data_IF_635764329679
#
_entry.id   IF_635764329679
#
_cell.length_a   1.000
_cell.length_b   1.000
_cell.length_c   1.000
_cell.angle_alpha   90.00
_cell.angle_beta   90.00
_cell.angle_gamma   90.00
#
_symmetry.space_group_name_H-M   'P 1'
#
loop_
_entity.id
_entity.type
_entity.pdbx_description
1 polymer ?
#
# COMPACT_ATOMS: atom_id res chain seq x y z
N UNK A 1 16.86 6.54 17.46
CA UNK A 1 15.61 7.37 18.23
C UNK A 1 14.40 6.95 17.45
N UNK A 2 14.27 6.48 16.07
CA UNK A 2 12.46 6.12 15.69
C UNK A 2 11.92 5.54 16.91
N UNK A 3 12.80 4.27 17.28
CA UNK A 3 11.85 3.52 17.96
C UNK A 3 11.55 3.99 18.99
N UNK A 4 11.97 4.79 19.66
CA UNK A 4 11.99 5.67 20.84
C UNK A 4 10.85 6.60 20.63
N UNK A 5 10.72 6.59 19.64
CA UNK A 5 9.53 7.64 19.45
C UNK A 5 8.11 6.85 18.78
N UNK A 6 8.54 6.02 18.41
CA UNK A 6 6.91 4.84 18.02
C UNK A 6 6.46 4.42 19.80
N UNK A 7 7.76 4.09 20.66
CA UNK A 7 7.02 3.60 21.69
C UNK A 7 6.03 4.81 22.40
N UNK A 8 6.76 6.00 22.45
CA UNK A 8 6.28 7.10 23.33
C UNK A 8 5.21 7.65 22.54
N UNK A 9 4.65 7.57 20.90
CA UNK A 9 3.80 7.74 20.36
C UNK A 9 2.82 6.62 20.90
N UNK A 10 2.94 5.66 20.62
CA UNK A 10 2.24 4.64 21.61
C UNK A 10 1.28 4.32 22.25
N UNK A 11 2.23 5.11 23.78
CA UNK A 11 1.79 5.31 24.94
C UNK A 11 1.06 6.47 25.15
N UNK A 12 1.40 7.67 23.97
CA UNK A 12 0.76 8.53 23.93
C UNK A 12 -0.88 8.77 23.33
N UNK A 13 -1.25 7.63 22.56
CA UNK A 13 -1.96 7.08 21.23
C UNK A 13 -2.50 8.18 20.56
N UNK A 14 -1.08 8.63 19.69
CA UNK A 14 -0.72 9.09 18.52
C UNK A 14 -0.63 8.85 17.47
N UNK A 15 -1.94 8.33 16.89
CA UNK A 15 -2.18 7.28 15.90
C UNK A 15 -1.78 8.62 14.62
N UNK A 16 -1.76 9.97 14.80
CA UNK A 16 -0.94 10.30 13.53
C UNK A 16 0.59 10.31 13.11
N UNK A 17 1.08 10.73 14.61
CA UNK A 17 2.40 10.06 14.28
C UNK A 17 2.74 8.56 14.45
N UNK A 18 2.33 7.78 14.69
CA UNK A 18 2.66 6.45 14.44
C UNK A 18 2.01 6.08 13.12
N UNK A 19 1.15 6.44 12.24
CA UNK A 19 0.64 6.43 10.77
C UNK A 19 2.39 6.92 9.76
N UNK A 20 2.73 8.15 10.36
CA UNK A 20 4.03 8.69 9.47
C UNK A 20 5.26 7.71 10.33
N UNK A 21 5.50 7.30 10.93
CA UNK A 21 6.59 6.65 11.51
C UNK A 21 6.35 5.08 10.73
N UNK A 22 4.95 4.52 10.66
CA UNK A 22 4.73 3.17 9.88
C UNK A 22 4.77 3.28 8.19
N UNK A 23 3.98 4.39 8.37
CA UNK A 23 3.64 4.26 6.38
C UNK A 23 4.62 5.30 5.69
N UNK A 24 5.17 6.31 6.20
CA UNK A 24 6.42 6.91 5.36
C UNK A 24 7.93 6.76 6.31
N UNK A 25 8.18 6.07 7.31
CA UNK A 25 9.51 5.06 8.10
C UNK A 25 9.78 4.17 7.30
N UNK A 26 8.75 3.52 7.04
CA UNK A 26 8.63 1.54 7.26
C UNK A 26 9.19 1.36 8.41
N UNK A 27 9.12 1.42 9.54
CA UNK A 27 9.36 0.84 11.07
C UNK A 27 8.38 -0.34 10.90
N UNK A 28 9.31 -1.22 11.64
CA UNK A 28 8.81 -2.30 12.07
C UNK A 28 8.06 -2.36 13.41
N UNK A 29 6.61 -2.84 13.47
CA UNK A 29 5.36 -2.78 14.13
C UNK A 29 6.07 -3.49 15.38
N UNK A 30 6.82 -4.68 15.17
CA UNK A 30 7.27 -5.94 16.09
C UNK A 30 8.86 -5.63 16.59
N UNK A 31 9.08 -4.51 16.64
CA UNK A 31 10.37 -3.96 17.75
C UNK A 31 10.15 -4.43 19.20
N UNK A 32 11.14 -4.28 19.52
CA UNK A 32 11.01 -5.02 21.39
C UNK A 32 11.92 -3.90 21.87
N UNK A 33 11.05 -3.51 22.76
CA UNK A 33 12.31 -2.40 23.75
C UNK A 33 13.34 -3.04 25.24
N UNK A 34 14.14 -2.49 25.55
CA UNK A 34 14.69 -3.08 26.37
C UNK A 34 14.02 -3.54 27.91
N UNK A 35 13.03 -3.85 27.69
CA UNK A 35 11.82 -4.65 28.79
C UNK A 35 10.98 -5.84 27.73
N UNK A 36 11.48 -6.00 26.87
CA UNK A 36 11.14 -7.17 25.77
C UNK A 36 9.80 -6.66 25.27
N UNK A 37 9.01 -5.62 25.24
CA UNK A 37 7.57 -5.33 25.33
C UNK A 37 7.59 -4.60 23.96
N UNK A 38 6.14 -4.68 23.06
CA UNK A 38 6.03 -3.94 21.90
C UNK A 38 5.46 -2.94 21.93
N UNK A 39 5.04 -1.86 20.73
CA UNK A 39 4.53 -1.35 20.61
C UNK A 39 2.95 -1.16 20.67
N UNK A 40 2.30 -2.78 20.02
CA UNK A 40 0.41 -3.09 20.26
C UNK A 40 0.55 -3.09 21.96
N UNK A 41 1.73 -3.99 22.24
CA UNK A 41 1.62 -3.89 24.05
C UNK A 41 1.39 -2.60 24.72
N UNK A 42 2.08 -1.70 24.32
CA UNK A 42 1.67 -0.25 24.67
C UNK A 42 0.53 0.54 24.62
N UNK A 43 -0.05 0.23 23.38
CA UNK A 43 -1.30 0.40 22.90
C UNK A 43 -2.29 0.08 23.21
N UNK A 44 -2.66 -1.24 23.82
CA UNK A 44 -3.16 -2.14 24.76
C UNK A 44 -3.18 -1.99 26.51
N UNK A 45 -2.32 -1.73 26.54
CA UNK A 45 -2.33 -1.21 28.29
C UNK A 45 -2.69 0.14 28.65
N UNK A 46 -2.69 1.13 27.70
CA UNK A 46 -2.58 2.55 27.05
C UNK A 46 -4.11 2.83 26.99
N UNK A 47 -4.97 1.72 26.78
CA UNK A 47 -5.88 2.16 26.04
C UNK A 47 -6.33 2.53 25.20
N UNK A 48 -5.81 3.11 24.35
CA UNK A 48 -5.95 3.23 23.10
C UNK A 48 -6.06 2.32 21.63
N UNK A 49 -7.52 2.57 21.33
CA UNK A 49 -8.29 1.40 20.96
C UNK A 49 -8.50 1.19 19.19
N UNK A 50 -8.11 2.69 18.59
CA UNK A 50 -8.28 3.01 17.24
C UNK A 50 -6.81 2.95 17.30
N UNK A 51 -5.99 2.89 17.77
CA UNK A 51 -4.28 2.60 17.81
C UNK A 51 -4.08 1.13 17.43
N UNK A 52 -4.70 0.37 18.38
CA UNK A 52 -4.54 -1.28 18.38
C UNK A 52 -5.16 -1.77 16.97
N UNK A 53 -6.41 -1.14 16.91
CA UNK A 53 -7.13 -1.80 15.67
C UNK A 53 -5.73 -1.63 13.94
N UNK A 54 -5.38 0.07 14.39
CA UNK A 54 -4.18 0.34 13.27
C UNK A 54 -3.24 -0.30 13.29
N UNK A 55 -2.78 -0.77 14.57
CA UNK A 55 -1.33 -1.51 14.42
C UNK A 55 -1.47 -3.01 14.43
N UNK A 56 -2.29 -3.43 14.66
CA UNK A 56 -3.03 -5.18 14.04
C UNK A 56 -3.20 -5.15 12.50
N UNK A 57 -3.47 -3.94 12.02
CA UNK A 57 -4.33 -3.78 10.69
C UNK A 57 -3.03 -3.58 9.77
N UNK A 58 -1.57 -3.22 10.33
CA UNK A 58 -0.21 -2.76 9.69
C UNK A 58 0.48 -4.03 10.09
N UNK A 59 0.58 -5.61 10.65
CA UNK A 59 1.19 -6.27 11.21
C UNK A 59 1.68 -6.19 12.36
N UNK A 60 1.29 -6.15 13.22
CA UNK A 60 1.64 -5.96 14.82
C UNK A 60 1.11 -7.82 15.22
N UNK A 61 2.18 -8.84 15.62
CA UNK A 61 2.08 -9.93 15.24
C UNK A 61 1.42 -9.84 17.21
N UNK A 62 0.05 -10.61 17.09
CA UNK A 62 -1.03 -11.11 18.13
C UNK A 62 -1.67 -12.43 18.29
N UNK A 63 -0.97 -13.21 18.43
CA UNK A 63 -0.77 -14.77 18.23
C UNK A 63 -1.46 -15.36 19.42
N UNK A 64 -2.67 -15.82 20.11
CA UNK A 64 -3.44 -16.45 21.37
C UNK A 64 -2.29 -17.36 21.20
N UNK A 65 -2.15 -17.56 22.75
CA UNK A 65 -1.32 -18.50 23.35
C UNK A 65 0.33 -18.42 23.10
N UNK A 66 0.71 -17.40 22.56
CA UNK A 66 1.94 -16.47 22.62
C UNK A 66 2.44 -15.92 24.06
N UNK A 67 3.77 -15.59 24.19
CA UNK A 67 4.07 -14.75 25.23
C UNK A 67 3.49 -13.33 25.53
N UNK A 68 3.53 -12.72 24.09
CA UNK A 68 3.16 -11.76 23.56
C UNK A 68 1.69 -11.31 23.34
N UNK A 69 0.86 -12.52 22.57
CA UNK A 69 -0.49 -12.04 22.40
C UNK A 69 -1.32 -12.43 24.12
N UNK A 70 -0.75 -13.05 24.88
CA UNK A 70 -1.22 -13.24 26.18
C UNK A 70 -1.16 -11.88 26.88
N UNK A 71 0.03 -11.15 26.91
CA UNK A 71 0.66 -9.85 27.72
C UNK A 71 -0.30 -8.86 27.07
N UNK A 72 -0.70 -8.87 25.52
CA UNK A 72 -1.42 -7.58 24.94
C UNK A 72 -3.08 -7.69 25.65
N UNK A 73 -3.49 -9.11 26.02
CA UNK A 73 -4.87 -9.59 26.06
C UNK A 73 -4.89 -9.75 27.72
N UNK A 74 -3.76 -9.75 28.47
CA UNK A 74 -3.90 -9.59 29.59
C UNK A 74 -3.66 -8.00 30.06
N UNK A 75 -2.91 -7.55 29.81
CA UNK A 75 -2.84 -5.99 29.77
C UNK A 75 -3.72 -5.05 29.29
N UNK A 76 -4.33 -5.49 28.84
CA UNK A 76 -5.79 -4.38 27.83
C UNK A 76 -5.77 -3.41 29.21
N UNK A 77 -6.28 -2.61 28.87
CA UNK A 77 -6.91 -1.22 30.08
C UNK A 77 -8.77 -1.63 29.54
N UNK A 78 -9.09 -1.66 28.39
CA UNK A 78 -10.34 -2.16 28.21
C UNK A 78 -11.01 -3.50 27.57
N UNK A 79 -12.27 -4.02 27.99
CA UNK A 79 -12.91 -5.18 27.49
C UNK A 79 -13.21 -4.92 26.27
N UNK A 80 -13.13 -3.81 25.45
CA UNK A 80 -13.40 -3.31 23.94
C UNK A 80 -12.06 -4.20 23.14
N UNK A 81 -10.80 -3.83 23.97
CA UNK A 81 -9.45 -3.94 23.35
C UNK A 81 -8.93 -5.15 23.29
N UNK A 82 -9.82 -6.02 24.64
CA UNK A 82 -9.59 -7.49 24.97
C UNK A 82 -10.36 -8.06 24.17
N UNK A 83 -11.76 -8.12 23.20
CA UNK A 83 -12.71 -8.62 22.25
C UNK A 83 -11.84 -8.74 20.89
N UNK A 84 -11.08 -7.19 20.69
CA UNK A 84 -10.52 -7.31 19.63
C UNK A 84 -9.72 -7.84 19.17
N UNK A 85 -8.18 -7.69 20.13
CA UNK A 85 -7.58 -9.25 20.26
C UNK A 85 -7.80 -10.33 20.26
N UNK A 86 -8.89 -10.90 20.28
CA UNK A 86 -9.84 -12.05 20.46
C UNK A 86 -10.16 -12.91 18.89
N UNK A 87 -10.87 -11.36 18.22
CA UNK A 87 -11.56 -11.43 17.61
C UNK A 87 -9.93 -11.73 15.95
N UNK A 88 -9.19 -11.13 16.32
CA UNK A 88 -7.87 -10.27 15.25
C UNK A 88 -7.30 -11.98 14.92
N UNK A 89 -7.91 -12.41 14.07
CA UNK A 89 -6.95 -14.09 13.29
C UNK A 89 -6.58 -13.35 12.56
N UNK A 90 -5.22 -13.24 12.55
CA UNK A 90 -3.73 -13.67 11.62
C UNK A 90 -4.06 -12.99 10.18
N UNK A 91 -4.07 -11.91 9.90
CA UNK A 91 -4.00 -10.95 8.25
C UNK A 91 -2.74 -11.28 8.05
N UNK A 92 -2.49 -11.78 6.76
CA UNK A 92 -0.97 -12.25 6.26
C UNK A 92 -0.26 -10.58 5.80
N UNK A 93 0.93 -10.71 6.10
CA UNK A 93 1.35 -9.37 5.42
C UNK A 93 0.76 -8.70 4.06
N UNK A 94 0.56 -9.99 3.16
CA UNK A 94 0.05 -10.60 1.60
C UNK A 94 -1.32 -9.23 1.68
N UNK A 95 -1.97 -9.64 2.83
CA UNK A 95 -3.45 -8.66 2.75
C UNK A 95 -2.90 -7.33 3.43
N UNK A 96 -2.14 -6.90 4.50
CA UNK A 96 -1.65 -5.88 4.66
C UNK A 96 -0.91 -4.51 3.19
N UNK A 97 -0.71 -5.47 1.99
CA UNK A 97 -0.05 -4.02 1.21
C UNK A 97 -1.53 -3.85 0.41
N UNK A 98 -2.68 -4.79 0.20
CA UNK A 98 -3.68 -4.85 -0.31
C UNK A 98 -4.60 -3.80 0.38
N UNK A 99 -4.86 -3.40 1.38
CA UNK A 99 -5.61 -2.61 2.55
C UNK A 99 -5.11 -1.39 1.98
N UNK A 100 -4.18 -1.10 2.16
CA UNK A 100 -3.55 0.78 1.33
C UNK A 100 -4.17 0.96 -0.22
N UNK A 101 -4.02 0.42 -0.92
CA UNK A 101 -4.89 0.58 -2.36
C UNK A 101 -6.59 0.50 -1.76
N UNK A 102 -6.79 -0.92 -1.72
CA UNK A 102 -8.52 -0.54 -1.29
C UNK A 102 -8.97 0.33 -0.53
N UNK A 103 -8.13 0.53 0.44
CA UNK A 103 -8.74 1.93 1.56
C UNK A 103 -8.74 3.35 1.20
N UNK A 104 -7.59 3.54 0.25
CA UNK A 104 -7.63 4.70 -1.02
C UNK A 104 -8.71 4.72 -1.73
N UNK A 105 -8.92 3.91 -2.53
CA UNK A 105 -10.44 3.84 -3.19
C UNK A 105 -12.06 4.25 -2.29
N UNK A 106 -11.71 3.28 -1.33
CA UNK A 106 -12.89 3.48 -0.10
C UNK A 106 -12.75 4.77 0.42
N UNK A 107 -11.90 5.30 0.35
CA UNK A 107 -11.72 6.66 1.12
C UNK A 107 -11.87 7.95 -0.49
N UNK A 108 -11.72 7.24 -1.56
CA UNK A 108 -12.08 8.30 -2.32
C UNK A 108 -13.49 8.77 -2.94
N UNK A 109 -13.93 7.27 -2.32
CA UNK A 109 -15.69 7.03 -2.56
C UNK A 109 -16.35 7.99 -1.68
N UNK A 110 -15.98 8.12 -0.29
CA UNK A 110 -16.37 8.28 0.78
C UNK A 110 -15.97 9.88 0.98
N UNK A 111 -14.99 10.36 0.90
CA UNK A 111 -14.81 11.40 0.93
C UNK A 111 -15.11 12.51 -0.42
N UNK A 112 -15.23 11.81 -1.70
CA UNK A 112 -15.89 12.52 -2.96
C UNK A 112 -14.83 13.59 -3.46
N UNK A 113 -13.45 13.49 -2.93
CA UNK A 113 -12.66 14.78 -3.58
C UNK A 113 -12.55 14.07 -5.33
N UNK A 114 -12.38 15.44 -5.97
CA UNK A 114 -12.54 15.16 -7.27
C UNK A 114 -13.75 14.86 -8.07
N UNK A 115 -14.83 14.12 -7.60
CA UNK A 115 -15.77 14.08 -8.19
C UNK A 115 -16.68 14.38 -8.98
N UNK A 116 -17.11 14.08 -10.14
CA UNK A 116 -17.17 14.57 -11.30
C UNK A 116 -19.03 14.53 -11.26
N UNK A 117 -19.76 13.70 -10.91
CA UNK A 117 -21.17 12.90 -10.61
C UNK A 117 -21.81 12.60 -9.15
N UNK A 118 -22.72 13.48 -9.19
CA UNK A 118 -23.34 12.99 -8.24
C UNK A 118 -25.26 11.81 -8.05
N UNK A 119 -25.18 11.23 -7.51
CA UNK A 119 -25.93 10.32 -7.59
C UNK A 119 -27.66 11.03 -6.65
N UNK A 120 -28.11 11.16 -6.78
CA UNK A 120 -29.35 11.67 -5.46
C UNK A 120 -30.16 10.60 -5.57
N UNK A 121 -30.18 9.36 -4.33
CA UNK A 121 -30.86 8.26 -4.32
C UNK A 121 -32.49 8.58 -2.96
N UNK A 122 -33.34 8.66 -3.27
CA UNK A 122 -34.47 8.64 -2.24
C UNK A 122 -34.31 10.00 -1.20
N UNK A 123 -33.20 11.19 -1.42
CA UNK A 123 -32.90 12.45 -0.79
C UNK A 123 -31.36 11.87 -0.38
N UNK A 124 -30.53 11.02 -0.42
CA UNK A 124 -29.32 11.04 0.16
C UNK A 124 -28.19 11.21 -1.25
N UNK A 125 -27.42 12.01 -1.40
CA UNK A 125 -26.42 12.15 -2.14
C UNK A 125 -24.89 11.15 -2.11
N UNK A 126 -25.12 10.61 -3.20
CA UNK A 126 -23.48 10.03 -3.78
C UNK A 126 -22.39 10.59 -3.79
N UNK A 127 -21.45 10.87 -3.64
CA UNK A 127 -20.33 11.07 -4.42
C UNK A 127 -19.62 10.36 -5.41
N UNK A 128 -19.13 10.29 -6.29
CA UNK A 128 -18.59 9.05 -7.49
C UNK A 128 -18.07 9.83 -8.49
N UNK A 129 -17.28 8.79 -9.01
CA UNK A 129 -16.16 9.21 -10.33
C UNK A 129 -16.63 8.32 -11.81
N UNK A 130 -17.08 9.25 -12.60
CA UNK A 130 -17.32 8.46 -13.96
C UNK A 130 -15.97 7.53 -14.36
N UNK A 131 -14.64 8.18 -14.09
CA UNK A 131 -13.65 7.12 -14.92
C UNK A 131 -13.52 5.63 -14.10
N UNK A 132 -13.72 6.25 -12.76
CA UNK A 132 -13.96 4.69 -12.01
C UNK A 132 -15.02 3.79 -12.29
N UNK A 133 -16.61 4.50 -12.38
CA UNK A 133 -17.61 3.63 -12.75
C UNK A 133 -17.45 3.49 -14.19
N UNK A 134 -17.02 3.80 -15.13
CA UNK A 134 -16.72 3.37 -16.56
C UNK A 134 -15.91 2.29 -16.54
N UNK A 135 -14.93 2.30 -16.03
CA UNK A 135 -13.59 1.10 -15.96
C UNK A 135 -14.54 -0.34 -15.47
N UNK A 136 -15.21 -0.24 -14.44
CA UNK A 136 -15.88 -1.07 -13.30
C UNK A 136 -17.00 -1.90 -14.12
N UNK A 137 -18.14 -0.80 -15.06
CA UNK A 137 -19.11 -1.49 -15.14
C UNK A 137 -19.77 -0.86 -16.87
N UNK A 138 -19.94 -1.55 -17.96
CA UNK A 138 -20.25 -0.90 -19.12
C UNK A 138 -21.63 -0.56 -18.67
N UNK A 139 -22.39 -0.74 -17.92
CA UNK A 139 -23.78 0.01 -17.65
C UNK A 139 -23.79 1.28 -17.33
N UNK A 140 -22.69 1.82 -16.63
CA UNK A 140 -22.65 2.98 -16.16
C UNK A 140 -21.80 3.90 -17.68
N UNK A 141 -21.16 3.12 -17.77
CA UNK A 141 -20.21 3.63 -19.37
C UNK A 141 -21.37 4.28 -20.39
N UNK A 142 -22.17 3.05 -20.67
CA UNK A 142 -23.55 3.05 -21.70
C UNK A 142 -24.57 4.40 -20.82
N UNK A 143 -24.51 4.29 -19.84
CA UNK A 143 -25.65 5.53 -19.10
C UNK A 143 -25.30 7.18 -19.00
N UNK A 144 -23.59 6.77 -18.90
CA UNK A 144 -22.99 8.34 -19.15
C UNK A 144 -22.94 8.93 -20.76
N UNK A 145 -22.63 8.11 -21.85
CA UNK A 145 -22.91 8.49 -22.50
C UNK A 145 -24.04 8.53 -23.86
N UNK A 146 -25.45 8.65 -22.37
CA UNK A 146 -26.70 8.30 -23.40
C UNK A 146 -27.41 9.16 -21.86
N UNK A 147 -28.32 8.50 -21.43
CA UNK A 147 -29.28 8.83 -20.88
C UNK A 147 -28.62 10.41 -19.77
N UNK A 148 -27.60 10.33 -18.96
CA UNK A 148 -26.65 11.01 -18.17
C UNK A 148 -25.63 11.52 -18.82
N UNK A 149 -25.42 12.13 -20.06
CA UNK A 149 -24.34 12.98 -20.72
C UNK A 149 -24.68 14.28 -20.56
N UNK A 150 -23.64 14.86 -20.07
CA UNK A 150 -23.38 16.07 -19.38
C UNK A 150 -23.87 16.41 -18.45
N UNK A 151 -24.54 15.89 -17.38
CA UNK A 151 -25.06 15.72 -16.18
C UNK A 151 -24.65 15.66 -14.64
N UNK A 152 -24.31 15.99 -13.98
CA UNK A 152 -23.29 16.49 -13.19
C UNK A 152 -24.19 15.59 -11.91
N UNK A 153 -25.72 16.07 -12.07
CA UNK A 153 -26.30 15.41 -10.56
C UNK A 153 -27.59 14.14 -11.28
N UNK A 154 -27.42 12.88 -11.04
CA UNK A 154 -28.07 12.45 -11.42
C UNK A 154 -29.09 11.71 -10.11
N UNK A 155 -30.88 12.22 -10.61
CA UNK A 155 -31.83 11.84 -9.90
C UNK A 155 -32.20 10.27 -9.57
N UNK A 156 -32.12 9.58 -9.22
CA UNK A 156 -32.60 8.10 -9.05
C UNK A 156 -33.57 7.98 -7.87
N UNK A 157 -34.70 8.14 -8.30
CA UNK A 157 -36.02 8.47 -8.30
C UNK A 157 -36.87 7.04 -8.09
N UNK A 158 -36.13 6.05 -8.56
CA UNK A 158 -37.14 4.46 -8.98
C UNK A 158 -37.29 3.96 -7.53
N UNK A 159 -38.72 3.56 -7.39
CA UNK A 159 -39.38 2.79 -5.65
C UNK A 159 -38.41 1.59 -5.46
N UNK A 160 -37.80 1.00 -6.27
CA UNK A 160 -36.95 -0.27 -5.99
C UNK A 160 -35.46 -0.33 -6.23
N UNK A 161 -34.92 1.16 -6.19
CA UNK A 161 -33.44 1.65 -5.61
C UNK A 161 -33.50 1.68 -4.23
N UNK A 162 -32.53 1.31 -3.54
CA UNK A 162 -32.84 1.47 -1.61
C UNK A 162 -31.22 2.19 -1.76
N UNK A 163 -31.24 3.40 -1.54
CA UNK A 163 -29.67 3.89 -0.75
C UNK A 163 -28.65 3.45 -0.08
N UNK A 164 -29.07 2.35 0.71
CA UNK A 164 -27.68 1.27 1.09
C UNK A 164 -27.35 0.60 0.39
N UNK A 165 -28.29 -0.20 -0.23
CA UNK A 165 -28.14 -1.39 -1.48
C UNK A 165 -27.14 -0.65 -2.66
N UNK A 166 -27.29 0.44 -2.86
CA UNK A 166 -26.74 1.59 -3.50
C UNK A 166 -25.17 1.84 -3.72
N UNK A 167 -25.18 2.22 -1.97
CA UNK A 167 -24.09 2.75 -1.59
C UNK A 167 -22.89 1.29 -1.47
N UNK A 168 -23.66 0.14 -1.04
CA UNK A 168 -22.73 -1.24 -1.26
C UNK A 168 -22.06 -1.66 -2.39
N UNK A 169 -23.46 -1.13 -3.64
CA UNK A 169 -22.77 -1.48 -4.71
C UNK A 169 -21.65 -0.35 -5.13
N UNK A 170 -21.74 0.94 -5.06
CA UNK A 170 -20.78 1.75 -5.27
C UNK A 170 -19.48 1.17 -4.28
N UNK A 171 -19.42 0.96 -3.49
CA UNK A 171 -18.11 0.28 -2.81
C UNK A 171 -17.87 -0.67 -3.52
N UNK A 172 -18.43 -1.75 -4.07
CA UNK A 172 -17.84 -2.70 -4.57
C UNK A 172 -17.15 -2.13 -6.19
N UNK A 173 -18.18 -1.36 -6.66
CA UNK A 173 -17.27 -1.18 -7.78
C UNK A 173 -15.48 -0.23 -7.60
N UNK A 174 -15.77 0.36 -6.03
CA UNK A 174 -14.31 1.17 -5.96
C UNK A 174 -13.81 0.12 -5.17
N UNK A 175 -13.58 -0.94 -4.52
CA UNK A 175 -12.89 -1.94 -3.69
C UNK A 175 -12.84 -3.10 -4.22
N UNK A 176 -13.41 -3.68 -4.86
CA UNK A 176 -13.88 -5.13 -5.21
C UNK A 176 -14.93 -5.78 -4.06
N UNK A 177 -15.17 -5.16 -2.74
CA UNK A 177 -15.34 -5.79 -2.08
C UNK A 177 -16.57 -4.73 -1.27
N UNK A 178 -17.49 -5.00 -0.14
CA UNK A 178 -18.66 -4.65 -0.05
C UNK A 178 -19.31 -5.06 1.32
N UNK A 179 -19.39 -4.12 2.18
CA UNK A 179 -20.45 -4.46 3.10
C UNK A 179 -21.75 -4.30 3.14
N UNK A 180 -23.03 -4.89 3.61
CA UNK A 180 -24.02 -4.86 3.07
C UNK A 180 -25.00 -5.16 4.12
N UNK A 181 -25.70 -4.92 4.73
CA UNK A 181 -27.22 -5.38 6.30
C UNK A 181 -27.55 -6.51 5.07
N UNK A 182 -27.87 -7.39 5.90
CA UNK A 182 -28.75 -9.05 5.17
C UNK A 182 -29.70 -8.73 4.55
N UNK A 183 -31.00 -7.67 5.32
CA UNK A 183 -31.86 -6.60 5.01
C UNK A 183 -32.02 -6.39 4.01
N UNK A 184 -30.97 -5.79 2.72
CA UNK A 184 -30.58 -5.26 1.63
C UNK A 184 -30.08 -6.05 0.70
N UNK A 185 -29.66 -7.66 0.96
CA UNK A 185 -29.36 -8.18 -0.09
C UNK A 185 -29.79 -8.37 -1.29
N UNK A 186 -31.10 -8.51 -0.89
CA UNK A 186 -32.20 -8.56 -2.33
C UNK A 186 -32.30 -7.37 -3.44
N UNK A 187 -32.31 -6.50 -2.72
CA UNK A 187 -32.14 -4.87 -3.43
C UNK A 187 -30.82 -4.61 -3.93
N UNK A 188 -29.65 -5.17 -3.03
CA UNK A 188 -28.39 -5.18 -4.61
C UNK A 188 -28.33 -6.15 -5.22
N UNK A 189 -28.71 -7.56 -5.33
CA UNK A 189 -29.09 -8.16 -6.33
C UNK A 189 -29.68 -7.73 -7.60
N UNK A 190 -30.65 -6.79 -7.27
CA UNK A 190 -31.51 -6.16 -7.81
C UNK A 190 -30.82 -5.51 -8.76
N UNK A 191 -29.97 -4.26 -8.20
CA UNK A 191 -29.04 -3.54 -9.44
C UNK A 191 -27.80 -3.94 -9.30
N UNK A 192 -27.58 -4.93 -8.77
CA UNK A 192 -26.33 -6.16 -9.51
C UNK A 192 -26.34 -6.37 -11.03
N UNK A 193 -28.21 -6.96 -11.34
CA UNK A 193 -28.61 -7.32 -12.21
C UNK A 193 -29.23 -6.32 -13.34
N UNK A 194 -28.91 -5.12 -12.88
CA UNK A 194 -29.40 -4.10 -13.80
C UNK A 194 -27.85 -3.53 -14.35
N UNK A 195 -26.68 -3.66 -13.58
CA UNK A 195 -25.82 -3.56 -14.28
C UNK A 195 -25.11 -4.67 -14.51
N UNK A 196 -25.72 -5.87 -15.19
CA UNK A 196 -25.40 -6.80 -15.47
C UNK A 196 -24.24 -7.67 -14.73
N UNK A 197 -24.14 -7.71 -13.71
CA UNK A 197 -22.94 -8.20 -12.49
C UNK A 197 -23.24 -9.26 -12.19
N UNK A 198 -23.48 -10.62 -12.99
CA UNK A 198 -23.44 -12.06 -12.37
C UNK A 198 -22.85 -12.51 -11.33
N UNK A 199 -21.43 -12.32 -12.20
CA UNK A 199 -20.42 -13.10 -10.46
C UNK A 199 -20.91 -12.48 -9.57
N UNK A 200 -20.78 -11.06 -8.99
CA UNK A 200 -21.11 -10.44 -7.87
C UNK A 200 -23.03 -11.09 -7.59
N UNK A 201 -23.59 -11.12 -8.35
CA UNK A 201 -25.03 -12.06 -7.56
C UNK A 201 -24.94 -13.38 -7.34
N UNK A 202 -23.98 -14.24 -8.10
CA UNK A 202 -23.44 -15.38 -7.50
C UNK A 202 -22.65 -15.61 -6.24
N UNK A 203 -21.81 -14.73 -6.36
CA UNK A 203 -20.99 -14.06 -4.77
C UNK A 203 -22.12 -14.26 -3.70
N UNK A 204 -23.06 -13.18 -3.56
CA UNK A 204 -24.09 -12.60 -2.81
C UNK A 204 -24.81 -13.81 -2.52
N UNK A 205 -25.00 -14.60 -3.40
CA UNK A 205 -25.48 -15.56 -3.44
C UNK A 205 -25.26 -16.96 -2.35
N UNK A 206 -23.57 -17.14 -2.60
CA UNK A 206 -22.75 -18.28 -1.61
C UNK A 206 -22.65 -17.61 -0.51
N UNK A 207 -22.15 -16.87 -0.39
CA UNK A 207 -22.19 -15.97 1.12
C UNK A 207 -23.47 -16.05 2.14
N UNK A 208 -24.58 -15.32 1.04
CA UNK A 208 -25.67 -15.74 2.55
C UNK A 208 -25.97 -17.14 2.22
N UNK A 209 -25.62 -17.91 1.91
CA UNK A 209 -25.85 -19.35 1.92
C UNK A 209 -24.95 -20.15 3.08
N UNK A 210 -23.73 -19.66 3.10
CA UNK A 210 -22.74 -19.74 4.06
C UNK A 210 -23.16 -19.09 5.75
N UNK A 211 -23.83 -18.10 5.18
CA UNK A 211 -24.01 -17.72 6.53
C UNK A 211 -25.56 -17.82 7.06
N UNK A 212 -26.48 -18.66 6.29
CA UNK A 212 -27.32 -19.25 7.18
C UNK A 212 -26.84 -20.57 7.30
N UNK A 213 -26.03 -21.59 6.56
CA UNK A 213 -25.42 -22.65 7.31
C UNK A 213 -24.90 -22.17 8.91
N UNK A 214 -24.15 -21.40 9.17
CA UNK A 214 -23.41 -20.50 10.22
C UNK A 214 -24.06 -20.62 11.17
N UNK A 215 -25.92 -19.65 11.38
CA UNK A 215 -26.22 -19.29 12.03
C UNK A 215 -27.29 -20.73 12.28
N UNK A 216 -27.74 -21.50 11.19
CA UNK A 216 -27.75 -22.81 11.66
C UNK A 216 -27.11 -23.82 12.82
N UNK A 217 -26.00 -23.52 12.62
CA UNK A 217 -25.03 -24.21 13.66
C UNK A 217 -24.71 -23.55 14.87
N UNK A 218 -24.98 -22.44 15.30
CA UNK A 218 -25.01 -21.61 16.25
C UNK A 218 -26.53 -20.65 16.85
N UNK A 219 -27.29 -21.45 17.59
CA UNK A 219 -28.50 -21.16 17.82
C UNK A 219 -27.82 -19.98 18.81
N UNK A 220 -28.68 -18.52 18.43
CA UNK A 220 -28.77 -17.44 19.54
C UNK A 220 -27.73 -16.55 18.54
N UNK A 221 -27.21 -16.49 17.42
CA UNK A 221 -26.04 -16.01 16.88
C UNK A 221 -26.76 -14.77 15.71
N UNK A 222 -27.03 -14.07 15.58
CA UNK A 222 -27.51 -12.75 14.40
C UNK A 222 -26.42 -12.17 13.74
N UNK A 223 -26.74 -12.81 12.67
CA UNK A 223 -25.47 -12.32 11.77
C UNK A 223 -26.40 -10.45 10.67
N UNK A 224 -25.97 -9.57 11.26
CA UNK A 224 -26.90 -8.44 10.34
C UNK A 224 -25.54 -7.66 9.18
N UNK A 225 -24.54 -7.89 9.00
CA UNK A 225 -23.94 -7.38 7.74
C UNK A 225 -23.11 -8.95 7.09
N UNK A 226 -23.22 -8.51 5.89
CA UNK A 226 -22.40 -9.73 5.07
C UNK A 226 -21.39 -8.98 4.30
N UNK A 227 -19.76 -9.29 4.67
CA UNK A 227 -19.22 -8.95 4.03
C UNK A 227 -18.32 -9.49 2.83
N UNK A 228 -18.19 -8.52 1.62
CA UNK A 228 -17.68 -9.55 0.22
C UNK A 228 -16.32 -9.20 0.26
N UNK A 229 -15.06 -9.97 0.33
CA UNK A 229 -13.94 -9.61 0.32
C UNK A 229 -13.49 -9.26 -0.91
N UNK A 230 -12.73 -8.43 -1.22
CA UNK A 230 -11.62 -8.65 -2.71
C UNK A 230 -11.38 -9.80 -3.18
N UNK A 231 -11.64 -10.76 -4.01
CA UNK A 231 -11.17 -11.93 -4.50
C UNK A 231 -10.55 -12.11 -5.75
N UNK A 232 -10.96 -11.32 -6.25
CA UNK A 232 -10.56 -11.41 -8.15
C UNK A 232 -9.26 -10.29 -8.47
N UNK A 233 -8.76 -10.69 -9.34
CA UNK A 233 -7.85 -9.74 -10.50
C UNK A 233 -8.42 -8.32 -10.90
N UNK A 234 -9.48 -9.09 -11.67
CA UNK A 234 -10.42 -8.63 -11.86
C UNK A 234 -10.36 -6.94 -12.05
N UNK A 235 -11.01 -6.53 -10.93
CA UNK A 235 -11.02 -5.25 -10.37
C UNK A 235 -9.23 -4.44 -10.69
N UNK A 236 -8.28 -5.06 -9.95
CA UNK A 236 -7.19 -4.61 -10.44
C UNK A 236 -7.28 -4.69 -12.09
N UNK A 237 -7.61 -5.21 -12.68
CA UNK A 237 -7.37 -5.24 -13.83
C UNK A 237 -7.87 -4.31 -14.60
N UNK A 238 -9.65 -4.03 -14.39
CA UNK A 238 -10.27 -3.01 -14.32
C UNK A 238 -9.78 -1.47 -14.37
N UNK A 239 -8.82 -1.31 -12.64
CA UNK A 239 -7.52 -0.37 -12.75
C UNK A 239 -6.60 0.28 -13.82
N UNK A 240 -5.96 -1.27 -14.08
CA UNK A 240 -4.80 -0.84 -15.04
C UNK A 240 -5.71 -0.64 -16.39
N UNK A 241 -6.82 -0.67 -16.66
CA UNK A 241 -7.44 -0.55 -17.64
C UNK A 241 -7.12 1.49 -18.04
N UNK A 242 -7.46 2.09 -16.61
CA UNK A 242 -7.47 3.47 -16.23
C UNK A 242 -6.11 3.62 -16.87
N UNK A 243 -4.71 2.97 -16.39
CA UNK A 243 -3.55 3.36 -17.01
C UNK A 243 -3.28 3.45 -18.38
N UNK A 244 -4.03 2.60 -18.85
CA UNK A 244 -3.71 2.26 -20.50
C UNK A 244 -4.45 3.28 -21.33
N UNK A 245 -5.72 3.78 -20.71
CA UNK A 245 -6.33 5.44 -21.21
C UNK A 245 -5.92 6.76 -21.11
N UNK A 246 -5.02 6.59 -19.68
CA UNK A 246 -3.81 7.77 -19.63
C UNK A 246 -2.78 7.85 -20.73
N UNK A 247 -2.55 7.33 -21.21
CA UNK A 247 -1.58 6.68 -21.76
C UNK A 247 -1.58 8.01 -23.27
N UNK A 248 -0.43 8.03 -24.15
CA UNK A 248 -0.85 8.56 -25.71
C UNK A 248 -0.93 7.44 -26.32
N UNK A 249 -1.77 7.16 -27.32
CA UNK A 249 -2.07 5.92 -28.26
C UNK A 249 -0.64 6.06 -28.73
N UNK A 250 0.48 6.44 -29.27
CA UNK A 250 1.92 6.42 -29.86
C UNK A 250 2.53 5.34 -28.75
N UNK A 251 2.10 5.45 -27.48
CA UNK A 251 2.99 4.67 -26.10
C UNK A 251 2.17 3.63 -25.90
N UNK A 252 1.03 3.50 -25.92
CA UNK A 252 0.28 1.89 -25.83
C UNK A 252 0.91 0.85 -26.33
N UNK A 253 1.32 -0.22 -25.44
CA UNK A 253 1.99 -1.17 -26.11
C UNK A 253 0.29 -2.53 -25.76
N UNK A 254 0.30 -2.36 -26.92
CA UNK A 254 -0.76 -3.10 -28.14
C UNK A 254 -0.28 -4.58 -27.98
N UNK A 255 -0.70 -5.88 -27.96
CA UNK A 255 -0.10 -6.88 -28.78
C UNK A 255 -0.44 -6.49 -30.06
N UNK A 256 0.30 -5.64 -30.76
CA UNK A 256 0.27 -5.84 -32.31
C UNK A 256 -1.05 -5.30 -32.84
N UNK A 257 -1.05 -3.93 -33.40
CA UNK A 257 -1.92 -3.74 -34.55
C UNK A 257 -3.41 -4.45 -35.06
N UNK A 258 -4.12 -4.63 -33.39
CA UNK A 258 -5.35 -4.66 -33.85
C UNK A 258 -6.35 -3.86 -33.17
N UNK A 259 -7.14 -3.72 -34.78
CA UNK A 259 -7.91 -2.46 -34.95
C UNK A 259 -9.12 -2.18 -34.09
N UNK A 260 -8.96 -2.84 -32.67
CA UNK A 260 -10.70 -3.26 -31.97
C UNK A 260 -9.86 -2.74 -30.75
N UNK A 261 -8.90 -2.03 -30.50
CA UNK A 261 -8.47 -1.79 -28.87
C UNK A 261 -9.61 -0.97 -28.34
N UNK A 262 -9.77 -1.55 -26.89
CA UNK A 262 -10.78 -1.09 -26.22
C UNK A 262 -10.62 0.44 -25.69
N UNK A 263 -9.46 0.93 -25.88
CA UNK A 263 -8.70 1.92 -24.92
C UNK A 263 -9.36 3.23 -26.02
N UNK A 264 -9.40 3.23 -26.95
CA UNK A 264 -9.59 4.23 -28.07
C UNK A 264 -11.00 5.04 -28.09
N UNK A 265 -12.20 4.41 -27.66
CA UNK A 265 -13.05 4.40 -27.31
C UNK A 265 -13.61 4.75 -26.26
N UNK A 266 -13.06 4.44 -24.99
CA UNK A 266 -13.33 4.51 -24.00
C UNK A 266 -13.64 5.87 -23.10
N UNK A 267 -14.49 5.94 -22.52
CA UNK A 267 -15.09 7.54 -21.93
C UNK A 267 -14.07 7.87 -20.61
N UNK A 268 -12.44 8.08 -20.76
CA UNK A 268 -11.92 7.86 -20.07
C UNK A 268 -12.24 9.01 -18.75
N UNK A 269 -12.73 10.33 -18.99
CA UNK A 269 -12.72 11.52 -18.60
C UNK A 269 -11.79 11.80 -17.71
N UNK A 270 -10.68 12.29 -18.62
CA UNK A 270 -9.75 12.70 -17.63
C UNK A 270 -9.95 14.60 -17.52
N UNK A 271 -9.27 14.86 -16.44
CA UNK A 271 -9.11 16.00 -15.64
C UNK A 271 -7.61 16.81 -15.35
N UNK A 272 -6.86 16.49 -15.47
CA UNK A 272 -5.45 16.74 -15.74
C UNK A 272 -4.65 16.37 -16.85
N UNK A 273 -4.12 17.00 -17.85
CA UNK A 273 -2.86 16.07 -18.78
C UNK A 273 -1.47 16.51 -17.99
N UNK A 274 -0.80 15.41 -18.47
CA UNK A 274 0.81 15.44 -17.67
C UNK A 274 1.51 15.75 -19.33
N UNK A 275 2.47 16.89 -19.43
CA UNK A 275 3.30 16.26 -20.40
C UNK A 275 4.65 16.15 -20.04
N UNK A 276 5.10 14.95 -20.60
CA UNK A 276 6.33 14.36 -20.64
C UNK A 276 7.11 14.25 -21.84
N UNK A 277 8.30 14.72 -22.17
CA UNK A 277 9.39 14.39 -23.03
C UNK A 277 8.43 14.53 -24.95
N UNK A 278 7.18 15.82 -24.15
CA UNK A 278 6.95 15.92 -25.13
C UNK A 278 5.51 15.18 -25.37
N UNK A 279 5.25 14.12 -24.89
CA UNK A 279 4.21 13.43 -24.61
C UNK A 279 2.97 13.83 -23.55
N UNK A 280 1.45 13.68 -24.16
CA UNK A 280 0.70 14.20 -23.57
C UNK A 280 -0.03 13.08 -22.60
N UNK A 281 0.08 12.85 -21.39
CA UNK A 281 -0.71 12.13 -20.44
C UNK A 281 -1.97 12.57 -19.78
N UNK A 282 -2.99 11.73 -20.38
CA UNK A 282 -4.69 12.03 -19.80
C UNK A 282 -5.00 11.34 -18.55
N UNK A 283 -4.66 12.13 -17.47
CA UNK A 283 -4.60 11.35 -16.06
C UNK A 283 -6.34 12.25 -15.50
N UNK A 284 -6.18 11.58 -14.03
CA UNK A 284 -6.79 11.77 -13.05
C UNK A 284 -6.81 12.16 -11.88
N UNK A 285 -7.06 13.37 -11.53
CA UNK A 285 -6.21 14.47 -10.61
C UNK A 285 -6.82 13.31 -8.71
N UNK A 286 -7.98 13.23 -8.74
CA UNK A 286 -8.10 12.05 -7.75
C UNK A 286 -7.24 10.99 -7.58
N UNK A 287 -6.71 10.13 -8.27
CA UNK A 287 -5.55 9.16 -7.96
C UNK A 287 -4.56 10.23 -7.68
N UNK A 288 -3.58 10.81 -8.90
CA UNK A 288 -2.63 11.41 -7.94
C UNK A 288 -2.49 12.29 -7.42
N UNK A 289 -3.77 13.18 -6.84
CA UNK A 289 -3.61 13.56 -4.98
C UNK A 289 -3.80 12.81 -4.43
N UNK A 290 -4.54 11.21 -4.65
CA UNK A 290 -5.09 10.59 -3.66
C UNK A 290 -3.87 9.76 -3.07
N UNK A 291 -2.79 9.37 -3.88
CA UNK A 291 -1.59 8.36 -3.77
C UNK A 291 -0.34 9.33 -3.64
N UNK A 292 -0.58 10.68 -3.86
CA UNK A 292 0.90 11.35 -3.61
C UNK A 292 0.46 12.62 -3.23
N UNK A 293 1.62 12.76 -1.94
CA UNK A 293 1.27 14.39 -1.47
C UNK A 293 1.81 15.66 -2.12
N UNK A 294 3.22 14.77 -3.00
CA UNK A 294 3.56 16.01 -3.50
C UNK A 294 2.71 16.86 -4.93
N UNK A 295 2.36 15.27 -5.44
CA UNK A 295 1.00 15.87 -6.52
C UNK A 295 -0.38 16.64 -5.64
N UNK A 296 -0.50 16.11 -4.92
CA UNK A 296 -1.61 17.13 -3.85
C UNK A 296 -1.09 18.31 -3.85
N UNK A 297 -0.05 18.73 -3.18
CA UNK A 297 0.87 20.08 -3.23
C UNK A 297 0.70 20.83 -4.12
N UNK A 298 1.60 20.17 -5.04
CA UNK A 298 1.72 20.35 -6.68
C UNK A 298 0.49 21.44 -7.54
N UNK A 299 -1.13 20.58 -7.17
CA UNK A 299 -2.14 20.69 -7.72
C UNK A 299 -2.70 21.50 -7.27
N UNK A 300 -2.25 21.87 -5.61
CA UNK A 300 -3.39 22.65 -4.66
C UNK A 300 -2.54 24.29 -4.71
N UNK A 301 -1.55 24.07 -4.45
CA UNK A 301 -0.66 25.80 -3.90
C UNK A 301 -0.53 26.22 -5.66
N UNK A 302 -0.26 26.10 -6.40
CA UNK A 302 -0.07 26.59 -7.95
C UNK A 302 -0.70 26.73 -9.13
N UNK A 303 -2.23 26.09 -8.83
CA UNK A 303 -2.67 25.37 -10.20
C UNK A 303 -3.61 26.78 -10.87
N UNK A 304 -3.36 27.80 -10.83
CA UNK A 304 -4.71 29.15 -11.19
C UNK A 304 -3.77 29.57 -12.91
N UNK A 305 -2.13 28.97 -13.47
CA UNK A 305 -1.77 30.00 -14.27
C UNK A 305 -1.50 29.32 -15.03
N UNK A 306 -2.03 27.41 -15.49
CA UNK A 306 -1.72 26.84 -16.34
C UNK A 306 -2.17 26.48 -17.83
N UNK A 307 -1.24 26.57 -18.88
CA UNK A 307 -1.96 25.94 -20.02
C UNK A 307 -2.95 25.50 -20.11
N UNK A 308 -4.19 25.33 -21.10
CA UNK A 308 -5.06 24.60 -21.37
C UNK A 308 -4.47 23.51 -22.31
N UNK A 309 -5.12 22.20 -22.27
CA UNK A 309 -5.08 21.16 -23.54
C UNK A 309 -6.08 22.08 -24.74
N UNK A 310 -5.66 21.88 -26.22
CA UNK A 310 -5.70 22.69 -27.34
C UNK A 310 -7.12 21.35 -27.65
N UNK A 311 -6.87 19.93 -27.20
CA UNK A 311 -8.05 19.71 -27.87
C UNK A 311 -9.32 19.09 -26.78
N UNK A 312 -8.92 19.90 -25.51
CA UNK A 312 -9.95 19.62 -24.45
C UNK A 312 -10.14 20.91 -23.67
N UNK A 313 -10.11 22.01 -23.99
CA UNK A 313 -10.10 23.34 -23.21
C UNK A 313 -10.60 23.10 -21.52
N UNK A 314 -11.35 22.21 -20.93
CA UNK A 314 -11.31 22.08 -19.66
C UNK A 314 -10.29 21.51 -18.98
N UNK A 315 -9.83 20.87 -19.66
CA UNK A 315 -8.33 19.77 -19.07
C UNK A 315 -7.17 20.50 -18.87
N UNK A 316 -6.12 20.86 -18.06
CA UNK A 316 -4.83 21.50 -17.63
C UNK A 316 -4.11 20.72 -17.90
N UNK A 317 -2.70 21.49 -18.48
CA UNK A 317 -1.66 20.75 -19.02
C UNK A 317 -0.22 21.25 -17.87
N UNK A 318 -0.22 20.34 -17.50
CA UNK A 318 1.36 20.33 -16.42
C UNK A 318 2.59 19.59 -16.95
N UNK A 319 3.75 20.44 -17.04
CA UNK A 319 4.89 20.17 -17.82
C UNK A 319 5.76 18.78 -16.55
N UNK A 320 5.83 18.21 -16.57
CA UNK A 320 7.05 17.63 -15.88
C UNK A 320 8.72 18.01 -16.65
N UNK A 321 9.24 18.09 -16.02
CA UNK A 321 11.03 18.06 -16.30
C UNK A 321 11.16 17.08 -15.72
N UNK A 322 12.79 16.83 -16.31
CA UNK A 322 13.72 15.80 -15.14
C UNK A 322 12.74 14.17 -15.25
N UNK A 323 11.89 13.84 -16.13
CA UNK A 323 11.42 12.26 -16.02
C UNK A 323 11.44 11.90 -17.54
N UNK A 324 11.79 10.48 -18.00
CA UNK A 324 11.00 9.98 -18.72
C UNK A 324 9.72 9.25 -19.39
N UNK A 325 9.32 9.72 -20.60
CA UNK A 325 8.45 9.62 -20.41
C UNK A 325 7.95 7.40 -20.12
N UNK A 326 8.94 6.79 -20.41
CA UNK A 326 8.96 5.70 -19.78
C UNK A 326 8.93 5.28 -18.53
N UNK A 327 9.19 5.94 -17.41
CA UNK A 327 9.61 6.07 -16.13
C UNK A 327 8.45 6.64 -15.69
N UNK A 328 7.46 7.69 -16.06
CA UNK A 328 6.55 8.33 -16.04
C UNK A 328 5.12 7.20 -16.30
N UNK A 329 5.17 5.98 -17.45
CA UNK A 329 4.50 5.08 -17.71
C UNK A 329 4.26 4.22 -16.25
N UNK A 330 5.60 3.80 -16.13
CA UNK A 330 5.88 3.09 -14.43
C UNK A 330 5.07 3.46 -13.58
N UNK A 331 4.70 4.82 -13.02
CA UNK A 331 4.73 5.88 -12.40
C UNK A 331 2.83 5.61 -12.45
N UNK A 332 2.42 5.80 -13.59
CA UNK A 332 0.52 5.66 -14.16
C UNK A 332 0.38 4.85 -13.81
N UNK A 333 1.31 3.14 -14.24
CA UNK A 333 0.51 2.36 -13.50
C UNK A 333 0.62 1.56 -12.24
N UNK A 334 1.64 1.89 -11.43
CA UNK A 334 1.51 2.10 -10.27
C UNK A 334 0.19 2.63 -9.70
N UNK A 335 -0.01 4.38 -9.77
CA UNK A 335 -1.15 5.41 -9.24
C UNK A 335 -1.99 4.04 -9.18
N UNK A 336 -2.41 3.98 -10.98
CA UNK A 336 -3.97 3.49 -11.06
C UNK A 336 -4.10 1.53 -10.50
N UNK A 337 -3.02 0.74 -10.48
CA UNK A 337 -3.30 -0.06 -10.13
C UNK A 337 -2.64 -1.15 -8.92
N UNK A 338 -1.81 -0.09 -7.94
CA UNK A 338 -0.89 -0.74 -6.97
C UNK A 338 0.57 -1.60 -7.67
N UNK A 339 0.27 -1.41 -8.38
CA UNK A 339 1.32 -2.54 -9.16
C UNK A 339 1.83 -1.67 -10.33
N UNK A 340 3.52 -2.18 -10.81
CA UNK A 340 4.14 -2.09 -12.14
C UNK A 340 5.18 -2.92 -12.52
N UNK A 341 5.51 -3.08 -13.84
CA UNK A 341 6.63 -3.72 -14.67
C UNK A 341 8.02 -2.64 -14.30
N UNK A 342 8.84 -3.67 -13.41
CA UNK A 342 10.11 -3.24 -12.78
C UNK A 342 11.13 -4.13 -13.53
N UNK A 343 11.99 -3.47 -14.38
CA UNK A 343 12.89 -3.99 -15.38
C UNK A 343 14.23 -3.88 -14.09
N UNK A 344 15.34 -4.75 -14.84
CA UNK A 344 16.86 -4.20 -14.09
C UNK A 344 17.40 -3.02 -14.06
N UNK A 345 16.86 -2.51 -15.31
CA UNK A 345 17.32 -1.26 -16.11
C UNK A 345 16.80 -0.33 -15.48
N UNK A 346 15.33 -0.12 -15.13
CA UNK A 346 14.73 1.32 -14.89
C UNK A 346 14.59 0.89 -13.42
N UNK A 347 14.45 0.04 -12.78
CA UNK A 347 14.12 0.09 -11.02
C UNK A 347 15.37 1.49 -10.54
N UNK A 348 15.94 1.41 -10.37
CA UNK A 348 16.82 2.40 -10.29
C UNK A 348 16.20 4.07 -9.97
N UNK A 349 16.04 4.27 -11.37
CA UNK A 349 14.92 5.12 -12.16
C UNK A 349 13.89 5.82 -11.14
N UNK A 350 13.01 4.29 -11.37
CA UNK A 350 11.98 4.48 -10.86
C UNK A 350 11.74 4.61 -9.12
N UNK A 351 12.64 4.00 -8.42
CA UNK A 351 13.34 4.44 -7.15
C UNK A 351 13.41 5.93 -6.77
N UNK A 352 14.33 6.23 -7.76
CA UNK A 352 14.52 7.87 -7.42
C UNK A 352 13.19 8.43 -7.82
N UNK A 353 12.34 8.32 -8.24
CA UNK A 353 11.52 9.26 -8.81
C UNK A 353 10.20 8.99 -8.03
N UNK A 354 10.37 7.51 -7.29
CA UNK A 354 9.10 7.22 -6.25
C UNK A 354 9.22 8.09 -4.70
N UNK A 355 10.72 8.26 -4.62
CA UNK A 355 11.20 9.30 -3.67
C UNK A 355 11.16 10.58 -3.52
N UNK A 356 10.96 10.62 -4.60
CA UNK A 356 10.78 12.35 -5.07
C UNK A 356 9.66 13.04 -5.06
N UNK A 357 8.62 12.02 -5.81
CA UNK A 357 7.09 12.23 -6.28
C UNK A 357 6.31 11.84 -4.58
N UNK A 358 7.06 11.08 -3.45
CA UNK A 358 6.49 10.64 -2.09
C UNK A 358 5.35 9.27 -2.59
N UNK A 359 5.98 8.50 -3.09
CA UNK A 359 5.00 7.28 -3.31
C UNK A 359 5.49 6.45 -2.33
N UNK A 360 5.84 6.05 -1.42
CA UNK A 360 6.00 4.88 -0.43
C UNK A 360 6.21 3.50 -1.03
N UNK A 361 4.39 3.39 -1.17
CA UNK A 361 4.28 1.67 -2.08
C UNK A 361 5.05 1.58 -3.16
N UNK A 362 5.40 2.34 -4.31
CA UNK A 362 6.54 1.83 -4.86
C UNK A 362 7.98 1.62 -4.94
N UNK A 363 8.11 2.92 -3.58
CA UNK A 363 9.56 2.50 -3.60
C UNK A 363 9.73 1.27 -2.62
N UNK A 364 8.70 0.82 -2.26
CA UNK A 364 8.86 -0.43 -1.37
C UNK A 364 8.41 -1.54 -2.66
N UNK A 365 8.11 -0.89 -3.26
CA UNK A 365 7.59 -2.19 -4.58
C UNK A 365 9.17 -2.68 -5.61
N UNK A 366 9.71 -1.13 -5.62
CA UNK A 366 11.34 -1.00 -6.26
C UNK A 366 12.30 -1.96 -5.07
N UNK A 367 12.05 -1.64 -4.05
CA UNK A 367 13.42 -2.33 -3.07
C UNK A 367 13.09 -3.67 -3.22
N UNK A 368 11.62 -4.07 -3.28
CA UNK A 368 11.09 -5.86 -3.41
C UNK A 368 11.52 -6.28 -4.52
N UNK A 369 11.77 -5.47 -5.97
CA UNK A 369 12.21 -6.33 -6.82
C UNK A 369 13.91 -5.79 -6.64
N UNK A 370 14.87 -5.37 -6.17
CA UNK A 370 16.22 -5.10 -6.13
C UNK A 370 16.77 -6.20 -5.52
N UNK A 371 15.45 -7.19 -4.20
CA UNK A 371 15.74 -7.70 -3.05
C UNK A 371 16.38 -8.68 -4.02
N UNK A 372 15.30 -9.55 -4.79
CA UNK A 372 15.24 -10.42 -5.62
C UNK A 372 16.47 -10.46 -6.30
N UNK A 373 17.41 -9.59 -6.76
CA UNK A 373 18.44 -9.51 -7.37
C UNK A 373 19.96 -9.04 -6.80
N UNK A 374 19.38 -9.53 -5.57
CA UNK A 374 20.86 -9.75 -4.72
C UNK A 374 21.91 -10.69 -5.17
N UNK A 375 23.13 -10.30 -5.10
CA UNK A 375 24.06 -10.82 -5.24
C UNK A 375 25.61 -10.59 -5.09
N UNK A 376 26.43 -11.53 -4.39
CA UNK A 376 27.70 -11.47 -4.28
C UNK A 376 28.53 -9.89 -4.71
N UNK A 377 28.03 -10.12 -6.05
CA UNK A 377 28.84 -8.35 -6.51
C UNK A 377 28.03 -7.22 -6.62
N UNK A 378 26.69 -7.37 -5.97
CA UNK A 378 25.81 -6.04 -5.45
C UNK A 378 25.46 -5.73 -4.18
N UNK A 379 25.73 -6.42 -3.18
CA UNK A 379 24.84 -6.83 -1.75
C UNK A 379 25.71 -4.99 -1.14
N UNK A 380 26.58 -4.92 -1.41
CA UNK A 380 27.27 -3.41 -0.73
C UNK A 380 26.71 -2.71 -1.53
N UNK A 381 26.84 -2.58 -3.00
CA UNK A 381 25.77 -1.25 -3.14
C UNK A 381 24.17 -1.12 -3.03
N UNK A 382 23.55 -2.37 -2.80
CA UNK A 382 21.94 -2.65 -2.64
C UNK A 382 22.21 -1.99 -1.29
N UNK A 383 22.61 -2.24 -0.43
CA UNK A 383 22.84 -1.78 1.42
C UNK A 383 22.70 -0.04 1.15
N UNK A 384 23.68 -0.05 0.52
CA UNK A 384 24.19 1.76 0.50
C UNK A 384 23.07 2.37 -0.05
N UNK A 385 22.05 1.86 -1.04
CA UNK A 385 21.16 2.20 -1.97
C UNK A 385 19.95 1.96 -0.87
N UNK A 386 19.84 0.83 -0.33
CA UNK A 386 18.61 0.76 0.95
C UNK A 386 18.59 1.45 2.15
N UNK A 387 19.97 2.15 2.54
CA UNK A 387 20.11 3.35 3.36
C UNK A 387 19.71 4.83 2.76
N UNK A 388 20.40 5.02 1.85
CA UNK A 388 19.88 6.46 0.91
C UNK A 388 18.31 6.57 0.72
N UNK A 389 17.91 5.39 0.66
CA UNK A 389 15.96 5.71 0.57
C UNK A 389 15.34 5.29 1.42
N UNK A 390 15.96 4.67 1.76
CA UNK A 390 14.97 4.32 3.93
C UNK A 390 14.45 3.04 2.95
N UNK A 391 14.53 2.24 2.86
CA UNK A 391 14.36 1.27 2.85
C UNK A 391 14.96 -0.26 3.48
N UNK A 392 14.02 0.08 4.60
CA UNK A 392 14.48 -0.93 6.09
C UNK A 392 14.41 -2.62 5.87
N UNK A 393 13.14 -2.77 4.67
CA UNK A 393 13.36 -4.34 4.53
C UNK A 393 14.20 -4.57 3.37
N UNK A 394 14.68 -4.08 2.56
CA UNK A 394 16.10 -4.13 1.38
C UNK A 394 17.29 -4.36 2.23
N UNK A 395 16.99 -3.45 3.36
CA UNK A 395 18.88 -3.53 4.26
C UNK A 395 18.47 -4.36 5.02
N UNK A 396 17.33 -5.10 5.80
CA UNK A 396 17.59 -6.00 6.34
C UNK A 396 17.88 -7.48 5.15
N UNK A 397 17.40 -7.47 4.41
CA UNK A 397 17.62 -8.29 3.53
C UNK A 397 18.90 -8.34 3.22
N UNK A 398 19.69 -7.11 2.94
CA UNK A 398 21.16 -6.79 2.40
C UNK A 398 21.75 -7.82 3.47
N UNK A 399 21.68 -7.19 4.99
CA UNK A 399 22.40 -7.77 6.21
C UNK A 399 22.47 -9.07 6.16
N UNK A 400 21.14 -9.67 5.87
CA UNK A 400 20.74 -11.01 5.89
C UNK A 400 21.63 -12.33 5.10
N UNK A 401 21.84 -11.45 3.73
CA UNK A 401 22.73 -11.99 2.99
C UNK A 401 24.17 -11.57 2.84
N UNK A 402 24.66 -10.63 3.35
CA UNK A 402 26.12 -10.50 3.92
C UNK A 402 26.62 -11.36 4.88
N UNK A 403 25.71 -11.56 5.82
CA UNK A 403 25.75 -12.71 6.98
C UNK A 403 25.93 -13.87 6.80
N UNK A 404 26.24 -14.61 5.29
CA UNK A 404 25.83 -15.68 4.75
C UNK A 404 27.49 -15.69 3.76
N UNK A 405 28.00 -14.62 3.87
CA UNK A 405 29.18 -14.47 3.29
C UNK A 405 30.41 -13.60 3.78
N UNK A 406 29.72 -13.56 4.87
CA UNK A 406 31.00 -12.42 5.73
C UNK A 406 32.26 -12.78 5.83
N UNK A 407 33.09 -14.02 5.31
CA UNK A 407 34.28 -14.78 5.33
C UNK A 407 35.06 -13.86 4.40
N UNK A 408 34.21 -13.85 3.21
CA UNK A 408 34.63 -12.96 1.70
C UNK A 408 34.69 -11.44 1.81
N UNK A 409 33.32 -11.11 2.73
CA UNK A 409 33.44 -9.41 2.43
C UNK A 409 34.60 -9.00 3.56
N UNK A 410 35.03 -9.45 4.53
CA UNK A 410 36.16 -8.98 5.40
C UNK A 410 37.63 -8.73 4.54
N UNK A 411 37.85 -9.30 3.83
CA UNK A 411 38.81 -9.37 3.09
C UNK A 411 37.92 -7.92 1.63
N UNK A 412 37.58 -7.58 1.34
CA UNK A 412 37.60 -6.69 0.84
C UNK A 412 37.54 -5.10 1.55
N UNK A 413 38.21 -4.06 0.64
CA UNK A 413 38.34 -2.90 1.05
C UNK A 413 37.06 -2.33 0.91
N UNK A 414 36.00 -2.04 -0.01
CA UNK A 414 34.57 -1.57 -0.10
C UNK A 414 33.71 -2.03 1.43
N UNK A 415 34.28 -3.14 1.74
CA UNK A 415 33.54 -3.15 3.08
C UNK A 415 33.94 -2.76 4.17
N UNK A 416 35.06 -2.70 4.03
CA UNK A 416 36.11 -1.40 5.03
C UNK A 416 35.51 -0.31 4.96
N UNK A 417 35.40 0.71 4.00
CA UNK A 417 35.14 1.83 3.45
C UNK A 417 33.69 1.80 4.39
N UNK A 418 32.63 0.97 4.11
CA UNK A 418 31.58 1.10 4.69
C UNK A 418 31.22 1.07 6.06
N UNK A 419 31.90 -0.13 6.54
CA UNK A 419 31.64 0.08 8.16
C UNK A 419 32.51 1.48 8.98
N UNK A 420 33.52 1.66 8.14
CA UNK A 420 34.10 3.32 8.08
C UNK A 420 32.82 4.25 8.52
N UNK A 421 32.37 4.26 7.42
CA UNK A 421 31.35 5.25 6.81
C UNK A 421 30.13 5.38 8.02
N UNK A 422 29.80 3.76 8.00
CA UNK A 422 28.33 3.64 9.18
C UNK A 422 29.19 4.17 10.76
N UNK A 423 30.03 3.66 11.11
CA UNK A 423 30.85 4.82 12.21
C UNK A 423 30.55 5.67 12.21
N UNK A 424 31.25 6.75 11.45
CA UNK A 424 31.08 7.85 11.44
C UNK A 424 29.73 8.65 11.54
N UNK A 425 28.94 8.39 11.10
CA UNK A 425 27.79 8.61 10.95
C UNK A 425 26.91 8.38 12.11
N UNK A 426 27.91 7.56 13.28
CA UNK A 426 26.96 7.17 14.74
C UNK A 426 27.78 8.13 15.48
N UNK A 427 28.93 8.69 15.65
CA UNK A 427 29.41 9.04 16.38
C UNK A 427 29.30 11.19 16.45
N UNK A 428 28.70 11.32 15.57
CA UNK A 428 27.38 12.90 15.48
C UNK A 428 26.26 12.50 16.74
N UNK A 429 25.73 11.18 17.24
CA UNK A 429 24.65 10.65 17.93
C UNK A 429 24.95 9.94 19.18
N UNK A 430 24.57 10.29 20.59
CA UNK A 430 25.18 10.18 21.63
C UNK A 430 24.83 8.41 21.99
N UNK A 431 25.64 7.99 20.91
CA UNK A 431 25.70 6.36 21.08
C UNK A 431 26.71 5.90 20.31
N UNK A 432 27.84 5.89 20.93
CA UNK A 432 29.35 5.38 20.19
C UNK A 432 29.91 3.97 20.05
N UNK A 433 29.04 3.34 20.88
CA UNK A 433 29.38 1.75 21.20
C UNK A 433 28.42 0.97 19.64
N UNK A 434 28.07 1.25 19.32
CA UNK A 434 26.99 0.59 18.56
C UNK A 434 27.35 0.97 16.92
N UNK A 435 27.86 0.26 15.96
CA UNK A 435 27.77 -0.22 14.77
C UNK A 435 26.76 -0.56 14.00
N UNK A 436 25.65 0.25 13.58
CA UNK A 436 24.15 -0.67 13.29
C UNK A 436 24.56 -1.42 11.96
N UNK A 437 25.40 -1.46 11.12
CA UNK A 437 25.30 -2.59 10.08
C UNK A 437 26.28 -3.75 10.16
N UNK A 438 27.21 -3.47 11.76
CA UNK A 438 27.87 -4.70 12.69
C UNK A 438 26.87 -5.22 13.06
N UNK A 439 25.62 -5.08 13.64
CA UNK A 439 24.91 -5.32 14.73
C UNK A 439 24.12 -6.31 14.06
N UNK A 440 23.56 -5.60 13.19
CA UNK A 440 22.36 -6.09 12.22
C UNK A 440 23.32 -7.76 11.66
N UNK A 441 24.55 -7.14 10.93
CA UNK A 441 24.91 -8.83 10.43
C UNK A 441 25.42 -9.34 11.96
N UNK A 442 25.72 -8.94 13.02
CA UNK A 442 25.74 -10.08 14.07
C UNK A 442 24.50 -10.74 14.40
N UNK A 443 23.45 -9.97 14.31
CA UNK A 443 22.15 -10.42 14.80
C UNK A 443 22.07 -11.41 13.39
N UNK A 444 22.07 -11.27 12.61
CA UNK A 444 21.43 -12.30 11.49
C UNK A 444 22.48 -13.55 11.76
N UNK A 445 23.44 -13.57 11.87
CA UNK A 445 24.65 -14.82 12.12
C UNK A 445 24.63 -15.50 13.33
N UNK A 446 23.53 -14.77 14.08
CA UNK A 446 23.20 -15.43 15.33
C UNK A 446 21.60 -16.05 15.62
N UNK A 447 20.78 -15.22 14.77
CA UNK A 447 19.68 -15.52 14.88
C UNK A 447 18.73 -16.99 14.78
N UNK A 448 19.31 -17.45 13.90
CA UNK A 448 19.09 -18.98 13.92
C UNK A 448 20.08 -20.08 14.28
N UNK A 449 20.87 -20.05 14.81
CA UNK A 449 21.80 -21.18 15.36
C UNK A 449 21.38 -22.32 16.33
N UNK A 450 20.65 -23.21 15.83
CA UNK A 450 20.12 -24.37 16.55
C UNK A 450 20.84 -25.77 16.92
N UNK A 451 22.39 -25.81 16.02
CA UNK A 451 22.99 -27.20 16.10
C UNK A 451 24.26 -26.61 16.18
N UNK A 452 24.74 -27.88 17.28
CA UNK A 452 26.18 -27.42 17.77
C UNK A 452 26.97 -27.24 16.41
N UNK A 453 27.17 -27.65 15.41
CA UNK A 453 28.29 -27.67 13.60
C UNK A 453 27.88 -25.91 13.66
N UNK A 454 26.22 -25.44 13.51
CA UNK A 454 26.28 -23.99 13.65
C UNK A 454 26.15 -23.08 14.42
N UNK A 455 26.85 -23.27 15.66
CA UNK A 455 27.19 -22.57 16.46
C UNK A 455 28.43 -22.43 16.10
N UNK A 456 29.73 -23.53 15.96
CA UNK A 456 30.86 -23.07 15.44
C UNK A 456 31.05 -22.48 14.10
N UNK A 457 29.97 -22.62 13.35
CA UNK A 457 30.01 -21.98 11.90
C UNK A 457 29.73 -20.40 12.06
N UNK A 458 28.53 -20.11 13.21
CA UNK A 458 28.42 -18.63 13.56
C UNK A 458 30.05 -18.16 14.02
N UNK A 459 30.21 -18.92 14.72
CA UNK A 459 32.01 -17.86 15.99
C UNK A 459 32.88 -17.94 15.14
N UNK A 460 33.12 -19.04 14.03
CA UNK A 460 34.36 -18.68 12.62
C UNK A 460 33.41 -17.36 12.05
N UNK A 461 32.23 -16.96 11.66
CA UNK A 461 31.96 -16.02 11.40
C UNK A 461 32.33 -14.68 11.92
N UNK A 462 31.93 -15.28 13.69
CA UNK A 462 31.94 -13.53 14.06
C UNK A 462 33.42 -13.30 14.76
N UNK A 463 34.64 -14.30 14.50
CA UNK A 463 35.86 -14.12 14.78
C UNK A 463 36.29 -13.27 13.52
N UNK A 464 35.91 -13.48 11.92
CA UNK A 464 36.71 -12.53 10.86
C UNK A 464 35.93 -11.45 11.27
N UNK A 465 35.10 -10.71 11.14
CA UNK A 465 34.27 -9.45 11.88
C UNK A 465 34.59 -9.25 12.74
N UNK A 466 34.86 -9.74 13.92
CA UNK A 466 36.36 -8.84 15.55
C UNK A 466 37.70 -8.63 14.45
N UNK A 467 38.06 -9.81 14.02
CA UNK A 467 39.39 -9.19 13.35
C UNK A 467 39.52 -7.66 12.43
N UNK A 468 38.47 -7.78 11.79
CA UNK A 468 38.78 -6.82 10.70
C UNK A 468 37.93 -5.20 11.46
N UNK A 469 37.61 -5.55 12.87
CA UNK A 469 36.99 -4.10 13.17
C UNK A 469 38.37 -3.74 14.11
N UNK A 470 39.15 -5.09 14.77
CA UNK A 470 40.41 -4.29 15.74
C UNK A 470 41.16 -3.87 14.54
N UNK A 471 41.52 -4.84 12.97
CA UNK A 471 42.54 -4.30 12.14
C UNK A 471 42.61 -2.72 11.68
N UNK A 472 41.19 -1.92 12.17
CA UNK A 472 40.37 -0.58 11.24
C UNK A 472 40.33 0.25 12.96
N UNK A 473 40.77 -0.31 14.15
CA UNK A 473 40.75 0.83 15.10
C UNK A 473 39.29 0.93 15.67
N UNK A 474 38.17 -0.29 15.58
CA UNK A 474 36.70 0.28 15.77
C UNK A 474 36.86 -0.97 16.74
N UNK A 475 36.27 -0.48 18.17
CA UNK A 475 35.78 -1.29 19.34
C UNK A 475 34.60 -1.48 19.45
N UNK A 476 33.57 -2.27 19.40
CA UNK A 476 32.06 -2.04 19.57
C UNK A 476 31.76 -3.51 20.03
#
# INVERSE_FOLDING_TARGET
MDAYDLFTSCRKGDISRVRYLVEQRDMDLNVRDKWDSTPLYYSCLCGHEELVQYLLANGAKCEANTFDGERCMYGSLSDSIRRLLKEYKCITARAMQRDYYDHFLLMLLEQGQYSDVKFLVHGETFHAHRCVLSACSEYFTAMFETKWKGKNLIPLKHPLINPAAFGALLQYFYTGGMDIDVSHVEDCKRLAKQCKMGDLIDELESKCKQVYEFVSNKPGTCVKVLTLEPHSCQHQEDMAQLADCALPAELRVGFGELPFDRTDNFPSYPDICFRVEGYDFLCHKAFFCGRSDYFKALLEDHFSEGEMLQSQPSTRVLTLHNISHQIFISLIYYIYSDDTELSPENVFDVLCVADMYLLPGLKRLCGKTLAKMLCEDNVLHMWKTAKLFRLSRLEDQCTEYMSKIIEKLVEQPEFTDMIKEDAGAVEDRHETDSIPLVDDIRFHITSNVQTFSAIEEANVKLEALEQLLSTIGLEC
#
